data_IF_633507234389
#
_entry.id   IF_633507234389
#
_cell.length_a   1.000
_cell.length_b   1.000
_cell.length_c   1.000
_cell.angle_alpha   90.00
_cell.angle_beta   90.00
_cell.angle_gamma   90.00
#
_symmetry.space_group_name_H-M   'P 1'
#
loop_
_entity.id
_entity.type
_entity.pdbx_description
1 polymer ?
#
# COMPACT_ATOMS: atom_id res chain seq x y z
N UNK A 1 1.73 -57.31 -11.31
CA UNK A 1 1.91 -56.22 -12.75
C UNK A 1 0.88 -56.15 -13.35
N UNK A 2 0.76 -54.33 -13.27
CA UNK A 2 -0.81 -54.00 -14.57
C UNK A 2 -1.77 -53.68 -13.49
N UNK A 3 -2.83 -52.48 -13.97
CA UNK A 3 -1.87 -51.53 -14.58
C UNK A 3 -2.55 -49.78 -13.74
N UNK A 4 -1.38 -48.90 -13.94
CA UNK A 4 -2.02 -47.78 -13.29
C UNK A 4 -3.17 -46.89 -14.29
N UNK A 5 -4.24 -46.70 -13.25
CA UNK A 5 -5.29 -45.18 -14.13
C UNK A 5 -4.81 -44.18 -14.08
N UNK A 6 -4.32 -43.31 -15.58
CA UNK A 6 -4.27 -42.08 -15.94
C UNK A 6 -4.53 -41.35 -15.13
N UNK A 7 -4.21 -40.24 -15.62
CA UNK A 7 -4.24 -38.71 -15.16
C UNK A 7 -4.94 -38.08 -15.42
N UNK A 8 -6.10 -37.56 -14.34
CA UNK A 8 -6.88 -36.61 -14.41
C UNK A 8 -6.74 -35.06 -14.22
N UNK A 9 -6.39 -34.28 -15.22
CA UNK A 9 -6.50 -32.89 -14.63
C UNK A 9 -7.78 -32.20 -14.44
N UNK A 10 -7.60 -32.20 -12.97
CA UNK A 10 -8.52 -31.60 -12.14
C UNK A 10 -8.34 -30.13 -11.69
N UNK A 11 -8.52 -28.97 -12.07
CA UNK A 11 -8.21 -28.08 -11.67
C UNK A 11 -9.61 -27.81 -10.96
N UNK A 12 -10.23 -27.56 -9.29
CA UNK A 12 -11.21 -27.05 -8.66
C UNK A 12 -10.91 -27.32 -7.21
N UNK A 13 -10.41 -26.35 -6.70
CA UNK A 13 -11.86 -26.01 -5.42
C UNK A 13 -11.64 -26.67 -4.43
N UNK A 14 -11.47 -26.87 -3.66
CA UNK A 14 -12.55 -26.20 -2.27
C UNK A 14 -12.35 -26.01 -0.93
N UNK A 15 -12.42 -24.77 -0.29
CA UNK A 15 -12.98 -24.49 0.99
C UNK A 15 -12.52 -23.24 1.29
N UNK A 16 -12.87 -22.04 0.56
CA UNK A 16 -13.05 -20.94 1.26
C UNK A 16 -14.25 -21.12 2.30
N UNK A 17 -13.89 -20.48 3.74
CA UNK A 17 -14.87 -20.35 4.70
C UNK A 17 -14.28 -19.05 5.32
N UNK A 18 -14.93 -17.93 5.30
CA UNK A 18 -14.37 -16.50 5.48
C UNK A 18 -13.89 -15.77 3.90
N UNK A 19 -15.11 -15.79 3.08
CA UNK A 19 -14.66 -14.54 2.44
C UNK A 19 -14.53 -13.68 2.89
N UNK A 20 -13.57 -12.63 3.47
CA UNK A 20 -13.24 -11.23 3.69
C UNK A 20 -14.17 -10.40 2.38
N UNK A 21 -15.00 -10.05 2.36
CA UNK A 21 -15.71 -9.52 1.21
C UNK A 21 -13.84 -7.97 1.21
N UNK A 22 -13.30 -8.56 0.10
CA UNK A 22 -12.04 -7.54 0.31
C UNK A 22 -12.77 -6.57 -0.85
N UNK A 23 -12.85 -5.32 -0.88
CA UNK A 23 -12.72 -4.54 -1.83
C UNK A 23 -12.19 -4.16 -2.49
N UNK A 24 -11.57 -4.14 -3.69
CA UNK A 24 -10.75 -4.07 -4.22
C UNK A 24 -10.37 -2.75 -5.54
N UNK A 25 -9.79 -1.61 -5.39
CA UNK A 25 -9.37 -0.53 -6.41
C UNK A 25 -8.33 -0.68 -7.10
N UNK A 26 -8.51 -0.59 -8.64
CA UNK A 26 -7.41 -0.33 -9.35
C UNK A 26 -7.39 0.65 -9.79
N UNK A 27 -6.10 1.52 -10.10
CA UNK A 27 -5.61 2.88 -10.67
C UNK A 27 -4.43 2.06 -12.00
N UNK A 28 -5.30 2.32 -13.78
CA UNK A 28 -3.69 2.82 -14.42
C UNK A 28 -3.18 3.38 -14.52
N UNK A 29 -1.88 3.56 -13.96
CA UNK A 29 -1.02 4.83 -13.89
C UNK A 29 -0.45 4.98 -15.58
N UNK A 30 -0.89 5.58 -16.74
CA UNK A 30 0.27 5.60 -17.71
C UNK A 30 1.50 6.50 -17.50
N UNK A 31 1.35 7.43 -16.71
CA UNK A 31 2.05 8.49 -16.37
C UNK A 31 2.71 9.02 -15.10
N UNK A 32 3.45 9.74 -14.59
CA UNK A 32 4.57 9.72 -13.05
C UNK A 32 3.24 10.71 -12.61
N UNK A 33 2.42 11.71 -13.50
CA UNK A 33 1.70 12.60 -12.70
C UNK A 33 0.24 11.67 -12.41
N UNK A 34 0.02 10.76 -12.81
CA UNK A 34 -1.50 9.83 -12.57
C UNK A 34 -1.25 9.25 -10.82
N UNK A 35 0.49 9.07 -10.61
CA UNK A 35 0.39 8.55 -9.66
C UNK A 35 0.48 9.55 -8.89
N UNK A 36 1.19 10.72 -9.46
CA UNK A 36 1.49 11.85 -8.31
C UNK A 36 0.22 12.06 -7.92
N UNK A 37 -1.48 12.24 -8.94
CA UNK A 37 -2.80 12.61 -8.52
C UNK A 37 -2.88 11.80 -7.67
N UNK A 38 -2.84 10.12 -7.52
CA UNK A 38 -3.47 9.05 -6.62
C UNK A 38 -2.98 9.44 -5.07
N UNK A 39 -1.47 9.77 -5.10
CA UNK A 39 -1.07 9.80 -4.15
C UNK A 39 -1.58 10.87 -2.96
N UNK A 40 -1.39 12.31 -3.98
CA UNK A 40 -2.07 13.37 -3.12
C UNK A 40 -3.71 13.40 -2.74
N UNK A 41 -4.35 12.58 -3.50
CA UNK A 41 -5.88 12.13 -3.37
C UNK A 41 -5.54 11.44 -1.72
N UNK A 42 -4.79 10.74 -1.78
CA UNK A 42 -5.08 9.91 -0.27
C UNK A 42 -4.14 10.53 0.19
N UNK A 43 -3.37 11.63 0.46
CA UNK A 43 -2.96 12.12 1.51
C UNK A 43 -3.87 13.68 1.86
N UNK A 44 -4.61 13.81 1.04
CA UNK A 44 -5.96 14.71 1.24
C UNK A 44 -7.44 14.46 2.14
N UNK A 45 -6.92 12.89 2.09
CA UNK A 45 -8.08 11.98 2.83
C UNK A 45 -7.80 11.56 3.67
N UNK A 46 -6.19 11.22 4.06
CA UNK A 46 -5.88 10.49 5.38
C UNK A 46 -6.16 11.28 6.39
N UNK A 47 -6.48 10.69 7.68
CA UNK A 47 -6.97 10.58 8.71
C UNK A 47 -5.62 9.74 10.15
N UNK A 48 -5.49 10.20 10.92
CA UNK A 48 -4.94 9.81 12.39
C UNK A 48 -4.70 8.40 12.37
N UNK A 49 -3.99 7.68 12.53
CA UNK A 49 -3.80 6.21 12.59
C UNK A 49 -4.12 5.70 11.37
N UNK A 50 -3.87 6.27 9.94
CA UNK A 50 -4.04 5.66 8.95
C UNK A 50 -2.67 4.61 8.67
N UNK A 51 -2.52 3.00 7.96
CA UNK A 51 -1.30 3.02 8.27
C UNK A 51 -1.85 2.04 6.20
N UNK A 52 -0.86 2.36 6.06
CA UNK A 52 -0.15 2.05 4.45
C UNK A 52 0.48 1.28 3.85
N UNK A 53 0.39 0.00 3.74
CA UNK A 53 1.49 -0.61 2.70
C UNK A 53 1.86 -0.33 2.03
N UNK A 54 3.12 -0.68 0.94
CA UNK A 54 3.52 -0.36 -0.25
C UNK A 54 4.19 -1.31 -0.60
N UNK A 55 3.91 -2.16 -1.72
CA UNK A 55 4.35 -3.50 -1.97
C UNK A 55 4.80 -3.29 -3.26
N UNK A 56 5.49 -3.50 -4.04
CA UNK A 56 6.25 -3.24 -5.01
C UNK A 56 7.72 -4.07 -5.59
N UNK A 57 8.02 -4.24 -6.83
CA UNK A 57 9.39 -4.35 -6.90
C UNK A 57 10.40 -2.97 -6.63
N UNK A 58 11.85 -3.50 -6.61
CA UNK A 58 12.75 -1.97 -6.75
C UNK A 58 12.45 -1.16 -8.17
N UNK A 59 12.50 0.04 -7.90
CA UNK A 59 11.94 1.00 -9.10
C UNK A 59 10.76 1.05 -9.38
N UNK A 60 9.64 0.55 -8.90
CA UNK A 60 7.63 0.02 -8.85
C UNK A 60 7.83 1.76 -8.73
N UNK A 61 8.00 2.19 -7.86
CA UNK A 61 7.54 3.68 -7.79
C UNK A 61 7.08 4.30 -6.00
N UNK A 62 7.52 2.84 -5.17
CA UNK A 62 7.00 3.57 -3.70
C UNK A 62 7.25 4.46 -3.16
N UNK A 63 8.14 4.62 -3.11
CA UNK A 63 8.85 6.57 -2.74
C UNK A 63 8.67 7.32 -3.13
N UNK A 64 8.42 7.06 -4.65
CA UNK A 64 7.34 8.19 -5.23
C UNK A 64 5.95 8.53 -4.95
N UNK A 65 5.41 7.74 -4.75
CA UNK A 65 4.35 7.35 -4.47
C UNK A 65 3.82 7.91 -2.75
N UNK A 66 5.02 7.84 -1.57
CA UNK A 66 5.01 8.54 -0.22
C UNK A 66 5.30 9.75 -0.78
N UNK A 67 5.80 10.20 -1.34
CA UNK A 67 6.18 12.19 -1.90
C UNK A 67 4.52 12.56 -2.44
N UNK A 68 4.17 12.05 -3.21
CA UNK A 68 3.16 12.35 -3.32
C UNK A 68 2.06 12.53 -2.80
N UNK A 69 1.98 11.34 -1.52
CA UNK A 69 0.92 11.19 -0.39
C UNK A 69 1.40 12.18 0.43
N UNK A 70 2.99 13.02 0.57
CA UNK A 70 3.28 14.02 1.57
C UNK A 70 2.88 15.26 1.13
N UNK A 71 2.98 15.46 -0.29
CA UNK A 71 1.97 16.60 -0.72
C UNK A 71 0.87 16.91 -0.78
N UNK A 72 0.46 15.64 -0.48
CA UNK A 72 -1.49 15.95 -0.41
C UNK A 72 -1.82 15.96 1.05
N UNK A 73 -1.07 15.74 1.84
CA UNK A 73 -0.68 16.30 3.30
C UNK A 73 -0.21 17.62 3.55
N UNK A 74 -0.16 18.51 2.40
CA UNK A 74 0.98 19.77 2.71
C UNK A 74 1.93 19.57 3.45
N UNK A 75 2.40 18.64 2.98
CA UNK A 75 4.20 18.95 3.43
C UNK A 75 4.95 19.77 2.86
N UNK A 76 5.39 20.90 4.23
CA UNK A 76 6.13 22.12 3.64
C UNK A 76 7.44 22.21 2.34
N UNK A 77 8.28 20.75 2.35
CA UNK A 77 8.31 20.29 1.14
C UNK A 77 8.62 19.00 1.03
N UNK A 78 7.89 18.66 0.36
CA UNK A 78 7.39 17.34 0.14
C UNK A 78 8.94 16.76 -0.98
N UNK A 79 10.22 17.18 -1.38
CA UNK A 79 11.04 16.68 -2.04
C UNK A 79 12.22 16.08 -0.93
N UNK A 80 12.02 16.72 0.26
CA UNK A 80 12.75 15.94 0.96
C UNK A 80 12.47 14.81 1.64
N UNK A 81 11.22 14.23 1.13
CA UNK A 81 10.94 12.82 1.03
C UNK A 81 11.46 12.00 0.33
N UNK A 82 12.76 10.99 0.99
CA UNK A 82 13.17 9.87 0.56
C UNK A 82 13.39 8.88 0.74
N UNK A 83 13.44 7.26 0.48
CA UNK A 83 13.38 6.62 0.95
C UNK A 83 14.30 6.18 2.37
N UNK A 84 13.97 5.99 3.42
CA UNK A 84 14.38 5.68 4.94
C UNK A 84 15.47 4.36 5.09
N UNK A 85 15.53 3.68 3.56
CA UNK A 85 16.49 2.33 3.87
C UNK A 85 17.25 1.99 5.17
N UNK A 86 18.26 3.06 5.04
CA UNK A 86 18.97 3.32 6.63
C UNK A 86 18.89 3.31 7.58
N UNK A 87 17.56 4.62 7.83
CA UNK A 87 17.13 5.16 9.07
C UNK A 87 15.89 3.72 9.69
N UNK A 88 15.48 3.39 8.64
CA UNK A 88 14.08 2.22 9.06
C UNK A 88 13.19 3.05 9.11
N UNK A 89 12.92 4.34 9.74
CA UNK A 89 11.75 5.39 9.79
C UNK A 89 12.22 6.81 9.56
N UNK A 90 11.39 7.70 9.49
CA UNK A 90 11.42 8.90 8.77
C UNK A 90 10.81 9.87 9.22
N UNK A 91 10.24 11.09 10.09
CA UNK A 91 9.27 11.48 9.98
C UNK A 91 9.34 12.43 9.14
N UNK A 92 8.46 13.16 8.71
CA UNK A 92 8.07 14.54 8.09
C UNK A 92 6.95 15.28 8.17
N UNK A 93 6.80 16.55 8.54
CA UNK A 93 5.83 17.33 8.93
C UNK A 93 4.79 17.56 7.87
N UNK A 94 2.98 17.62 7.84
CA UNK A 94 2.20 17.79 7.41
C UNK A 94 1.17 18.08 8.18
N UNK A 95 0.02 19.04 7.31
CA UNK A 95 -1.32 18.34 7.69
C UNK A 95 -1.63 17.36 8.94
N UNK A 96 -0.59 15.99 8.81
CA UNK A 96 -0.69 15.02 9.80
C UNK A 96 0.14 14.63 9.35
N UNK A 97 1.69 14.35 10.55
CA UNK A 97 2.77 13.89 10.88
C UNK A 97 2.55 12.37 9.84
N UNK A 98 3.56 12.39 9.04
CA UNK A 98 4.03 11.22 8.19
C UNK A 98 5.16 10.44 8.79
N UNK A 99 4.94 9.58 9.09
CA UNK A 99 5.59 8.06 9.77
C UNK A 99 6.18 6.87 8.42
N UNK A 100 7.52 7.45 7.70
CA UNK A 100 7.68 6.46 6.77
C UNK A 100 8.56 5.71 7.28
N UNK A 101 8.07 4.45 6.89
CA UNK A 101 8.91 2.49 7.08
C UNK A 101 9.75 2.96 5.76
N UNK A 102 10.88 2.22 5.39
CA UNK A 102 11.09 0.85 4.59
C UNK A 102 11.70 -0.03 5.56
N UNK A 103 11.04 -1.24 4.86
CA UNK A 103 11.70 -2.49 5.82
C UNK A 103 12.30 -3.43 4.76
N UNK A 104 12.57 -3.06 3.51
CA UNK A 104 13.81 -3.80 2.53
C UNK A 104 14.64 -4.74 3.07
N UNK A 105 15.68 -3.89 4.07
CA UNK A 105 16.97 -4.69 4.92
C UNK A 105 16.14 -5.33 6.05
N UNK A 106 14.76 -5.76 6.69
CA UNK A 106 14.76 -6.14 7.78
C UNK A 106 14.44 -7.55 7.72
N UNK A 107 14.98 -8.08 8.42
CA UNK A 107 14.83 -10.08 8.17
C UNK A 107 13.79 -10.66 8.42
N UNK A 108 12.70 -9.94 9.71
CA UNK A 108 11.85 -10.72 9.79
C UNK A 108 10.64 -9.40 10.30
N UNK A 109 9.61 -10.07 10.63
CA UNK A 109 8.28 -9.46 11.33
C UNK A 109 9.35 -8.48 13.19
N UNK A 110 9.96 -9.49 13.45
CA UNK A 110 10.24 -9.52 14.96
C UNK A 110 11.11 -8.08 14.95
N UNK A 111 11.92 -8.13 14.18
CA UNK A 111 12.86 -7.20 13.22
C UNK A 111 11.83 -5.52 13.57
N UNK A 112 11.11 -5.59 12.78
CA UNK A 112 10.55 -4.38 12.57
C UNK A 112 9.96 -4.41 13.95
N UNK A 113 9.20 -5.14 14.34
CA UNK A 113 8.92 -5.01 16.33
C UNK A 113 9.47 -4.73 16.87
N UNK A 114 10.95 -4.47 16.72
CA UNK A 114 11.52 -4.16 17.75
C UNK A 114 11.58 -2.66 17.56
N UNK A 115 11.69 -2.19 16.65
CA UNK A 115 11.58 -0.60 16.29
C UNK A 115 10.46 0.09 17.07
N UNK A 116 9.45 -0.75 17.00
CA UNK A 116 8.23 -0.08 17.85
C UNK A 116 6.93 0.76 16.93
N UNK A 117 6.73 0.51 15.71
CA UNK A 117 6.11 0.70 14.95
C UNK A 117 4.54 0.62 15.03
N UNK A 118 4.19 0.25 16.14
CA UNK A 118 3.01 -0.03 16.77
C UNK A 118 2.48 1.22 17.54
N UNK A 119 3.75 1.96 18.03
CA UNK A 119 3.27 3.34 18.72
C UNK A 119 2.97 4.78 17.33
N UNK A 120 3.81 4.10 16.44
CA UNK A 120 3.27 4.99 15.50
C UNK A 120 2.16 4.74 14.40
N UNK A 121 1.74 3.38 14.74
CA UNK A 121 0.65 3.12 14.13
C UNK A 121 -0.79 3.70 14.64
N UNK A 122 -0.62 3.64 16.24
CA UNK A 122 -1.27 4.44 16.92
C UNK A 122 -1.58 6.18 17.32
N UNK A 123 -0.82 6.76 16.28
CA UNK A 123 -0.50 7.71 16.91
C UNK A 123 -1.04 8.68 15.78
N UNK A 124 -0.90 10.31 16.02
CA UNK A 124 -1.68 10.93 15.62
C UNK A 124 -1.27 11.09 13.77
N UNK A 125 -0.64 10.52 13.37
CA UNK A 125 -0.15 10.96 12.15
C UNK A 125 -0.53 9.55 10.98
N UNK A 126 0.52 10.03 9.61
CA UNK A 126 -0.41 8.23 8.46
C UNK A 126 0.86 7.45 8.76
N UNK A 127 1.27 6.51 8.62
CA UNK A 127 2.29 5.20 8.35
C UNK A 127 2.31 4.88 7.07
N UNK A 128 3.44 4.88 6.97
CA UNK A 128 3.69 4.81 5.26
C UNK A 128 5.01 3.65 5.13
N UNK A 129 4.35 2.68 4.97
CA UNK A 129 5.19 1.32 4.95
C UNK A 129 5.53 0.52 3.24
N UNK A 130 6.93 0.96 3.28
CA UNK A 130 7.37 0.42 1.46
C UNK A 130 7.87 -1.01 2.44
N UNK A 131 7.71 -1.69 1.48
CA UNK A 131 8.04 -3.40 1.34
C UNK A 131 7.38 -3.55 2.79
N UNK A 132 5.73 -3.58 2.49
CA UNK A 132 5.32 -4.25 3.60
C UNK A 132 5.06 -5.71 3.61
N UNK A 133 4.85 -6.43 2.22
CA UNK A 133 5.00 -7.97 2.02
C UNK A 133 6.10 -8.61 2.75
N UNK A 134 7.21 -8.06 3.00
CA UNK A 134 8.68 -8.53 3.96
C UNK A 134 8.19 -8.31 5.64
N UNK A 135 6.97 -7.73 6.21
CA UNK A 135 6.89 -8.00 7.88
C UNK A 135 4.82 -8.06 7.61
N UNK A 136 4.57 -9.03 7.03
CA UNK A 136 3.13 -8.58 6.98
C UNK A 136 2.37 -9.67 8.72
N UNK A 137 3.09 -9.77 9.30
CA UNK A 137 2.85 -10.42 10.75
C UNK A 137 2.74 -9.22 11.66
N UNK A 138 2.99 -7.57 11.35
CA UNK A 138 3.94 -7.22 12.17
C UNK A 138 2.98 -5.72 11.50
N UNK A 139 1.95 -5.93 11.01
CA UNK A 139 1.01 -4.72 10.48
C UNK A 139 -0.16 -4.82 11.26
N UNK A 140 -1.26 -3.33 11.09
CA UNK A 140 -2.10 -3.93 12.08
C UNK A 140 -3.40 -4.56 11.30
N UNK A 141 -4.21 -4.74 11.75
CA UNK A 141 -5.32 -5.56 11.38
C UNK A 141 -6.01 -4.54 10.36
N UNK A 142 -6.23 -3.56 10.65
CA UNK A 142 -6.94 -2.35 9.82
C UNK A 142 -6.25 -1.54 9.17
N UNK A 143 -5.84 -1.94 7.92
CA UNK A 143 -4.77 -1.31 6.93
C UNK A 143 -5.22 -1.16 5.54
N UNK A 144 -4.81 -0.01 4.57
CA UNK A 144 -4.61 -0.22 3.29
C UNK A 144 -3.49 -0.86 2.74
N UNK A 145 -3.69 -2.04 2.21
CA UNK A 145 -2.17 -2.36 1.09
C UNK A 145 -3.08 -2.29 -0.23
N UNK A 146 -1.27 -1.50 -0.93
CA UNK A 146 -0.79 -1.01 -2.21
C UNK A 146 0.14 -1.63 -2.97
N UNK A 147 -0.53 -2.56 -4.22
CA UNK A 147 0.84 -3.04 -4.67
C UNK A 147 0.55 -2.40 -5.90
N UNK A 148 1.99 -1.81 -6.04
CA UNK A 148 2.46 -0.78 -7.79
C UNK A 148 3.42 -1.96 -8.50
N UNK A 149 2.45 -2.46 -9.16
CA UNK A 149 3.24 -2.89 -11.14
C UNK A 149 3.92 -1.98 -11.90
N UNK A 150 4.73 -2.40 -12.04
CA UNK A 150 5.72 -2.25 -13.56
C UNK A 150 4.76 -2.43 -14.88
N UNK A 151 4.21 -1.78 -15.35
CA UNK A 151 3.11 -2.06 -16.74
C UNK A 151 4.14 -1.84 -17.89
N UNK A 152 5.25 -0.74 -18.03
CA UNK A 152 5.66 -0.30 -18.79
C UNK A 152 6.78 0.64 -18.24
N UNK A 153 6.96 1.35 -19.29
CA UNK A 153 8.63 2.41 -19.02
C UNK A 153 8.12 3.64 -17.98
N UNK A 154 7.05 4.30 -18.65
CA UNK A 154 6.09 5.37 -17.62
C UNK A 154 5.11 4.73 -17.33
N UNK A 155 4.71 3.64 -16.71
CA UNK A 155 3.23 3.02 -16.34
C UNK A 155 2.84 2.26 -15.40
N UNK A 156 2.34 2.24 -14.93
CA UNK A 156 2.27 1.51 -13.38
C UNK A 156 0.44 0.87 -13.43
N UNK A 157 0.58 -0.09 -12.56
CA UNK A 157 -0.93 -0.40 -11.91
C UNK A 157 -0.98 0.00 -10.63
N UNK A 158 -1.68 0.17 -10.14
CA UNK A 158 -1.84 0.70 -8.60
C UNK A 158 -3.19 -0.48 -8.32
N UNK A 159 -3.08 -1.11 -7.20
CA UNK A 159 -3.76 -2.21 -7.01
C UNK A 159 -3.92 -1.77 -5.56
N UNK A 160 -5.39 -1.64 -4.65
CA UNK A 160 -5.80 -1.15 -3.58
C UNK A 160 -6.62 -2.32 -3.26
N UNK A 161 -5.82 -2.28 -1.60
CA UNK A 161 -7.01 -4.17 -1.15
C UNK A 161 -7.44 -2.93 0.29
N UNK A 162 -8.49 -2.81 0.96
CA UNK A 162 -8.67 -2.78 2.60
C UNK A 162 -8.76 -3.86 3.39
N UNK A 163 -7.94 -3.97 4.26
CA UNK A 163 -8.28 -4.72 5.62
C UNK A 163 -8.91 -4.33 6.56
N UNK A 164 -9.96 -4.85 7.33
CA UNK A 164 -10.94 -4.11 8.54
C UNK A 164 -12.09 -2.82 7.88
N UNK A 165 -12.50 -2.38 8.25
CA UNK A 165 -14.07 -1.86 8.25
C UNK A 165 -13.26 0.27 7.85
N UNK A 166 -12.56 -0.12 6.25
CA UNK A 166 -12.25 1.42 5.63
C UNK A 166 -12.83 1.17 4.33
N UNK A 167 -14.12 0.75 3.67
CA UNK A 167 -14.48 0.39 2.74
C UNK A 167 -14.80 2.17 2.04
N UNK A 168 -15.58 3.12 3.07
CA UNK A 168 -15.56 4.54 2.48
C UNK A 168 -14.42 5.31 2.29
N UNK A 169 -12.97 4.76 2.54
CA UNK A 169 -11.78 5.49 2.42
C UNK A 169 -11.66 4.98 1.05
N UNK A 170 -12.01 3.99 0.61
CA UNK A 170 -11.81 4.15 -1.43
C UNK A 170 -12.74 4.40 -2.23
N UNK A 171 -14.43 4.66 -1.74
CA UNK A 171 -15.07 4.84 -2.51
C UNK A 171 -14.33 6.81 -2.51
N UNK A 172 -14.23 7.18 -1.06
CA UNK A 172 -13.77 8.86 -1.11
C UNK A 172 -12.70 9.03 -1.80
N UNK A 173 -11.50 8.05 -1.36
CA UNK A 173 -10.67 8.00 -3.03
C UNK A 173 -10.50 7.75 -4.16
N UNK A 174 -11.23 6.96 -4.84
CA UNK A 174 -12.01 6.78 -5.97
C UNK A 174 -12.65 8.18 -6.50
N UNK A 175 -13.41 8.74 -5.71
CA UNK A 175 -14.10 9.72 -6.37
C UNK A 175 -13.32 11.36 -6.27
N UNK A 176 -12.18 10.81 -5.23
CA UNK A 176 -11.53 12.68 -5.67
C UNK A 176 -10.45 11.93 -6.87
N UNK A 177 -10.21 11.17 -7.32
CA UNK A 177 -9.34 10.68 -8.25
C UNK A 177 -10.02 10.98 -9.36
N UNK A 178 -11.05 10.69 -9.32
CA UNK A 178 -12.04 10.46 -10.42
C UNK A 178 -11.59 9.13 -11.70
N UNK A 179 -13.09 8.64 -12.50
CA UNK A 179 -12.95 7.44 -12.98
C UNK A 179 -12.34 7.01 -14.09
N UNK A 180 -11.56 8.24 -14.45
CA UNK A 180 -10.97 8.13 -16.13
C UNK A 180 -9.91 6.95 -15.96
N UNK A 181 -9.40 6.62 -14.86
CA UNK A 181 -8.39 6.12 -14.47
C UNK A 181 -8.48 4.87 -13.34
N UNK A 182 -9.52 5.10 -12.73
CA UNK A 182 -10.11 4.00 -11.55
C UNK A 182 -11.00 3.41 -11.95
N UNK A 183 -11.10 1.88 -11.35
CA UNK A 183 -11.85 0.80 -11.85
C UNK A 183 -12.23 -0.41 -10.12
N UNK A 184 -13.07 -0.54 -10.05
CA UNK A 184 -13.22 -1.29 -8.81
C UNK A 184 -13.91 -2.42 -9.14
N UNK A 185 -13.64 -3.40 -8.39
CA UNK A 185 -14.06 -5.04 -8.82
C UNK A 185 -14.99 -5.46 -7.30
N UNK A 186 -16.13 -5.63 -7.32
CA UNK A 186 -16.74 -5.99 -6.30
C UNK A 186 -16.65 -7.19 -5.76
#
# INVERSE_FOLDING_TARGET
MGPLPRTMSGNMGIMDRWTVMVTTLTFELAREEETRRVGHALGAIAFPGLVVGLIGTLGAGKTFFVRAVAEGLETPDARLVTSPTFLLVQEYAGRLPIYHFDTYRLPSDGAFLDIGPEEYFDGDGISLVEWADRVPEALPPKRLELTLEVTGETSRRLRAIVFGDMSSLLEDWKSRVGDDIATSQA
#
